data_IF_997233693380
#
_entry.id   IF_997233693380
#
_cell.length_a   1.000
_cell.length_b   1.000
_cell.length_c   1.000
_cell.angle_alpha   90.00
_cell.angle_beta   90.00
_cell.angle_gamma   90.00
#
_symmetry.space_group_name_H-M   'P 1'
#
loop_
_entity.id
_entity.type
_entity.pdbx_description
1 polymer ?
#
# COMPACT_ATOMS: atom_id res chain seq x y z
N UNK A 1 5.33 -22.93 13.40
CA UNK A 1 4.56 -22.44 14.75
C UNK A 1 4.61 -20.89 13.97
N UNK A 2 3.47 -20.46 14.37
CA UNK A 2 3.30 -18.69 13.89
C UNK A 2 3.54 -17.85 15.36
N UNK A 3 4.69 -17.09 14.87
CA UNK A 3 4.73 -16.02 15.79
C UNK A 3 3.98 -14.98 15.60
N UNK A 4 2.77 -14.51 16.58
CA UNK A 4 2.12 -13.80 16.88
C UNK A 4 2.66 -12.57 16.97
N UNK A 5 3.53 -12.16 17.74
CA UNK A 5 3.84 -10.91 17.48
C UNK A 5 4.85 -10.37 16.71
N UNK A 6 5.14 -11.28 15.65
CA UNK A 6 6.06 -11.13 14.29
C UNK A 6 4.97 -10.77 13.35
N UNK A 7 4.08 -11.81 13.20
CA UNK A 7 2.58 -10.98 12.47
C UNK A 7 2.06 -9.87 12.39
N UNK A 8 2.12 -9.59 14.00
CA UNK A 8 1.27 -7.69 13.94
C UNK A 8 2.58 -6.90 13.48
N UNK A 9 3.74 -7.17 14.20
CA UNK A 9 4.78 -6.40 12.97
C UNK A 9 4.58 -6.04 12.04
N UNK A 10 4.69 -7.46 11.04
CA UNK A 10 4.34 -7.57 9.55
C UNK A 10 3.03 -6.76 8.93
N UNK A 11 2.24 -7.26 9.57
CA UNK A 11 0.71 -6.54 9.61
C UNK A 11 0.58 -5.21 9.35
N UNK A 12 1.50 -4.09 10.35
CA UNK A 12 1.68 -2.91 10.58
C UNK A 12 2.39 -2.78 9.37
N UNK A 13 3.73 -2.89 9.34
CA UNK A 13 4.39 -2.73 8.48
C UNK A 13 3.99 -3.36 7.01
N UNK A 14 3.22 -3.81 6.75
CA UNK A 14 2.44 -4.46 5.32
C UNK A 14 1.52 -2.67 5.26
N UNK A 15 1.12 -2.20 5.91
CA UNK A 15 -0.32 -1.44 6.12
C UNK A 15 0.22 -0.29 5.82
N UNK A 16 1.11 0.02 6.71
CA UNK A 16 2.08 1.29 5.69
C UNK A 16 2.58 1.20 4.86
N UNK A 17 3.11 0.43 4.16
CA UNK A 17 3.82 0.25 2.57
C UNK A 17 2.63 -0.15 1.92
N UNK A 18 1.73 -0.64 2.11
CA UNK A 18 0.32 -0.42 1.19
C UNK A 18 -0.34 1.08 0.76
N UNK A 19 0.00 1.63 2.12
CA UNK A 19 -0.87 2.64 1.36
C UNK A 19 0.53 4.02 0.63
N UNK A 20 1.50 3.64 0.50
CA UNK A 20 2.35 4.25 -0.03
C UNK A 20 1.99 3.40 -1.40
N UNK A 21 2.07 2.17 -1.28
CA UNK A 21 2.09 1.32 -2.90
C UNK A 21 0.18 1.97 -3.59
N UNK A 22 -0.35 1.85 -2.83
CA UNK A 22 -1.74 2.45 -3.51
C UNK A 22 -1.61 3.88 -3.87
N UNK A 23 -0.79 4.44 -3.51
CA UNK A 23 -0.97 5.81 -4.06
C UNK A 23 0.24 5.36 -5.49
N UNK A 24 1.15 4.63 -5.36
CA UNK A 24 2.48 4.68 -6.93
C UNK A 24 1.32 4.02 -7.58
N UNK A 25 0.50 3.03 -7.26
CA UNK A 25 -0.24 2.05 -8.50
C UNK A 25 -1.26 3.22 -9.03
N UNK A 26 -1.69 4.41 -8.35
CA UNK A 26 -2.95 5.43 -8.92
C UNK A 26 -2.10 6.67 -8.95
N UNK A 27 -0.62 6.98 -9.05
CA UNK A 27 -0.21 8.30 -9.69
C UNK A 27 0.77 7.42 -10.58
N UNK A 28 1.17 6.93 -10.41
CA UNK A 28 2.44 6.70 -11.32
C UNK A 28 2.23 6.33 -13.00
N UNK A 29 1.18 5.45 -13.54
CA UNK A 29 1.08 5.59 -15.10
C UNK A 29 0.37 7.01 -15.54
N UNK A 30 -0.16 7.71 -14.64
CA UNK A 30 -0.30 9.23 -14.84
C UNK A 30 0.92 10.16 -15.40
N UNK A 31 1.55 9.82 -14.80
CA UNK A 31 2.99 10.45 -14.81
C UNK A 31 3.24 11.69 -13.86
N UNK A 32 2.49 10.89 -12.15
CA UNK A 32 1.84 12.27 -11.19
C UNK A 32 3.03 11.63 -10.81
N UNK A 33 3.63 12.38 -9.60
CA UNK A 33 4.82 12.25 -8.91
C UNK A 33 4.53 11.50 -7.68
N UNK A 34 4.98 10.63 -7.03
CA UNK A 34 4.97 9.62 -6.01
C UNK A 34 5.70 10.32 -5.02
N UNK A 35 6.77 10.67 -4.87
CA UNK A 35 7.54 11.33 -4.41
C UNK A 35 8.03 12.64 -3.86
N UNK A 36 7.17 13.60 -4.63
CA UNK A 36 6.78 14.71 -4.32
C UNK A 36 5.90 15.49 -4.12
N UNK A 37 5.35 16.02 -3.14
CA UNK A 37 4.07 16.53 -2.71
C UNK A 37 3.69 15.89 -1.38
N UNK A 38 3.04 16.84 -0.80
CA UNK A 38 2.07 16.58 0.34
C UNK A 38 1.18 15.59 0.04
N UNK A 39 0.41 14.41 0.52
CA UNK A 39 -0.72 13.46 0.24
C UNK A 39 -2.03 15.00 0.26
N UNK A 40 -2.47 15.02 -0.43
CA UNK A 40 -3.49 15.79 -0.97
C UNK A 40 -5.01 15.43 -1.59
N UNK A 41 -6.38 15.69 -0.96
CA UNK A 41 -7.31 14.95 -1.57
C UNK A 41 -7.68 15.68 -3.08
N UNK A 42 -7.58 14.50 -4.24
CA UNK A 42 -7.85 14.82 -5.49
C UNK A 42 -9.26 15.42 -5.73
N UNK A 43 -10.01 15.71 -4.83
CA UNK A 43 -11.15 16.65 -5.13
C UNK A 43 -11.34 17.88 -4.65
N UNK A 44 -10.99 18.34 -3.51
CA UNK A 44 -10.67 19.87 -3.00
C UNK A 44 -9.50 20.17 -2.63
N UNK A 45 -8.31 19.74 -3.07
CA UNK A 45 -6.74 19.98 -3.13
C UNK A 45 -6.39 19.75 -1.30
N UNK A 46 -7.37 19.40 -0.56
CA UNK A 46 -6.67 19.63 0.92
C UNK A 46 -5.84 18.79 1.49
N UNK A 47 -4.39 18.97 2.01
CA UNK A 47 -4.20 18.58 2.46
C UNK A 47 -4.54 17.54 3.96
N UNK A 48 -4.24 16.34 3.66
CA UNK A 48 -4.13 15.22 4.30
C UNK A 48 -3.20 15.01 5.79
N UNK A 49 -3.88 15.12 7.04
CA UNK A 49 -3.58 15.20 8.12
C UNK A 49 -3.07 13.86 8.41
N UNK A 50 -1.87 13.84 9.53
CA UNK A 50 -1.11 12.76 10.13
C UNK A 50 -2.59 11.32 10.56
N UNK A 51 -3.93 12.01 10.82
CA UNK A 51 -4.64 11.26 11.04
C UNK A 51 -5.78 10.44 9.83
N UNK A 52 -5.62 11.35 8.92
CA UNK A 52 -5.74 10.70 7.67
C UNK A 52 -4.71 9.96 7.00
N UNK A 53 -3.90 10.23 6.97
CA UNK A 53 -2.84 9.03 6.54
C UNK A 53 -2.84 7.64 7.35
N UNK A 54 -3.30 7.20 8.51
CA UNK A 54 -3.50 6.34 9.46
C UNK A 54 -3.90 5.35 8.46
N UNK A 55 -2.71 3.86 7.83
CA UNK A 55 -3.91 3.11 7.08
C UNK A 55 -4.92 2.13 7.88
N UNK A 56 -6.21 1.64 6.75
CA UNK A 56 -7.38 1.38 7.00
C UNK A 56 -8.28 2.06 8.04
N UNK A 57 -7.69 2.64 9.33
CA UNK A 57 -8.09 3.15 9.92
C UNK A 57 -8.91 4.57 9.74
N UNK A 58 -8.30 5.76 8.34
CA UNK A 58 -8.80 6.67 8.24
C UNK A 58 -10.21 6.28 7.16
N UNK A 59 -9.82 5.35 6.53
CA UNK A 59 -10.89 4.69 5.66
C UNK A 59 -12.30 4.34 6.19
N UNK A 60 -11.98 3.73 7.72
CA UNK A 60 -12.96 3.13 8.07
C UNK A 60 -13.44 4.64 8.71
N UNK A 61 -12.98 5.05 9.80
CA UNK A 61 -13.45 6.80 10.30
C UNK A 61 -14.27 7.43 9.33
N UNK A 62 -13.75 7.63 7.93
CA UNK A 62 -14.24 8.57 6.92
C UNK A 62 -15.05 7.79 6.04
N UNK A 63 -15.51 6.48 5.99
CA UNK A 63 -16.62 5.65 5.35
C UNK A 63 -15.60 5.65 4.03
N UNK A 64 -14.48 5.85 3.60
CA UNK A 64 -13.94 6.16 2.19
C UNK A 64 -14.07 7.56 1.65
N UNK A 65 -14.63 8.52 2.63
CA UNK A 65 -14.92 9.95 1.78
C UNK A 65 -13.92 11.03 2.60
N UNK A 66 -13.99 11.97 1.56
CA UNK A 66 -13.13 13.30 1.96
C UNK A 66 -13.78 13.80 3.31
N UNK A 67 -13.52 14.30 4.18
CA UNK A 67 -13.77 15.22 5.32
C UNK A 67 -14.65 16.77 4.73
N UNK A 68 -13.94 17.36 3.82
CA UNK A 68 -14.37 18.34 4.00
C UNK A 68 -15.32 18.26 2.56
N UNK A 69 -14.78 17.67 1.10
CA UNK A 69 -15.74 17.55 0.21
C UNK A 69 -16.17 17.00 -0.03
N UNK A 70 -16.79 15.52 1.08
CA UNK A 70 -17.05 14.52 0.39
C UNK A 70 -16.81 13.36 -1.00
N UNK A 71 -15.94 13.88 -1.34
CA UNK A 71 -15.71 12.63 -2.64
C UNK A 71 -14.75 11.78 -2.03
N UNK A 72 -15.13 10.73 -2.85
CA UNK A 72 -15.18 9.18 -2.36
C UNK A 72 -13.42 8.85 -2.92
N UNK A 73 -12.73 8.34 -1.74
CA UNK A 73 -11.71 8.05 -1.69
C UNK A 73 -11.69 6.43 -2.61
N UNK A 74 -10.80 6.41 -3.64
CA UNK A 74 -10.62 5.51 -4.64
C UNK A 74 -10.37 3.74 -3.26
N UNK A 75 -11.64 3.09 -3.11
CA UNK A 75 -11.68 2.24 -2.39
C UNK A 75 -10.01 1.10 -3.14
N UNK A 76 -9.17 0.90 -3.94
CA UNK A 76 -8.20 0.40 -4.28
C UNK A 76 -6.87 0.70 -2.55
N UNK A 77 -7.24 2.00 -2.18
CA UNK A 77 -6.08 2.11 -0.68
C UNK A 77 -6.52 1.01 0.30
N UNK A 78 -7.55 0.86 0.64
CA UNK A 78 -7.83 0.34 1.51
C UNK A 78 -7.48 -1.31 1.12
N UNK A 79 -8.02 -1.71 0.19
CA UNK A 79 -7.54 -2.75 -0.45
C UNK A 79 -5.79 -3.44 -0.43
N UNK A 80 -4.95 -2.58 -1.10
CA UNK A 80 -3.91 -2.98 -1.44
C UNK A 80 -3.18 -2.59 0.06
N UNK A 81 -3.85 -1.81 1.21
CA UNK A 81 -2.94 -1.75 2.52
C UNK A 81 -3.67 -3.08 3.38
N UNK A 82 -4.75 -3.79 2.89
CA UNK A 82 -5.88 -4.97 3.67
C UNK A 82 -4.26 -5.84 2.44
N UNK A 83 -4.19 -5.82 2.08
CA UNK A 83 -3.58 -7.15 1.00
C UNK A 83 -1.88 -6.92 1.40
N UNK A 84 -1.76 -6.06 1.31
CA UNK A 84 -0.07 -5.49 1.71
C UNK A 84 0.55 -5.88 3.59
N UNK A 85 -0.87 -5.43 4.26
CA UNK A 85 -0.94 -6.31 5.43
C UNK A 85 -0.75 -7.88 6.04
N UNK A 86 -1.71 -8.40 5.52
CA UNK A 86 -2.03 -9.85 5.15
C UNK A 86 -0.62 -10.28 4.67
N UNK A 87 0.43 -10.12 3.42
CA UNK A 87 1.63 -10.15 3.08
C UNK A 87 2.46 -10.49 4.38
N UNK A 88 2.33 -9.20 4.67
CA UNK A 88 3.45 -8.51 5.69
C UNK A 88 3.34 -9.76 6.95
N UNK A 89 1.63 -10.12 7.73
CA UNK A 89 1.44 -10.68 8.59
C UNK A 89 1.88 -12.41 8.54
N UNK A 90 2.04 -12.59 7.74
CA UNK A 90 1.87 -14.32 6.94
C UNK A 90 3.36 -14.27 7.08
N UNK A 91 4.20 -13.42 6.18
CA UNK A 91 5.73 -13.85 6.09
C UNK A 91 6.27 -13.29 6.94
N UNK A 92 6.37 -12.79 8.03
CA UNK A 92 7.52 -12.50 9.36
C UNK A 92 6.01 -13.11 10.69
N UNK A 93 4.83 -13.49 10.45
CA UNK A 93 4.86 -14.94 11.12
C UNK A 93 5.34 -15.90 11.43
N UNK A 94 5.32 -16.57 9.96
CA UNK A 94 6.15 -17.72 9.74
C UNK A 94 7.80 -17.83 9.86
N UNK A 95 7.92 -16.54 9.33
CA UNK A 95 9.24 -16.84 8.94
C UNK A 95 9.59 -15.22 10.43
N UNK A 96 9.87 -15.50 11.74
CA UNK A 96 10.43 -14.02 12.11
C UNK A 96 11.77 -13.76 12.13
N UNK A 97 12.29 -13.74 10.91
CA UNK A 97 13.97 -13.60 10.72
C UNK A 97 14.22 -12.39 9.44
N UNK A 98 15.02 -12.46 9.22
CA UNK A 98 15.15 -11.41 7.87
C UNK A 98 14.66 -12.04 6.69
N UNK A 99 14.84 -13.53 6.87
CA UNK A 99 13.82 -14.03 5.39
C UNK A 99 12.60 -14.18 5.42
N UNK A 100 11.64 -13.16 6.38
CA UNK A 100 10.33 -12.71 6.27
C UNK A 100 10.55 -11.83 5.65
N UNK A 101 11.24 -10.61 5.85
CA UNK A 101 11.26 -9.79 5.74
C UNK A 101 11.43 -9.47 3.65
N UNK A 102 12.14 -10.49 3.44
CA UNK A 102 12.47 -10.38 1.87
C UNK A 102 11.12 -11.41 1.36
N UNK A 103 10.39 -12.16 1.68
CA UNK A 103 9.66 -12.60 1.38
C UNK A 103 7.90 -11.79 1.64
N UNK A 104 7.97 -10.53 2.61
CA UNK A 104 7.12 -9.84 2.40
C UNK A 104 7.19 -8.57 1.47
N UNK A 105 8.61 -7.94 1.16
CA UNK A 105 8.87 -7.28 0.33
C UNK A 105 8.93 -7.94 -1.20
N UNK A 106 9.16 -9.18 -1.54
CA UNK A 106 8.89 -10.03 -2.79
C UNK A 106 7.38 -9.84 -2.66
N UNK A 107 6.08 -10.75 -1.80
CA UNK A 107 4.97 -10.37 -2.13
C UNK A 107 4.25 -8.79 -2.45
N UNK A 108 4.95 -8.12 -1.34
CA UNK A 108 4.31 -6.66 -1.37
C UNK A 108 4.58 -6.02 -3.72
N UNK A 109 5.85 -6.42 -3.82
CA UNK A 109 6.20 -6.22 -4.94
C UNK A 109 5.71 -7.11 -6.08
N UNK A 110 5.33 -8.20 -5.90
CA UNK A 110 4.33 -8.94 -7.27
C UNK A 110 2.90 -8.38 -6.90
N UNK A 111 2.40 -7.97 -5.60
CA UNK A 111 1.11 -7.45 -5.96
C UNK A 111 0.80 -6.17 -6.14
N UNK A 112 1.81 -5.53 -5.96
CA UNK A 112 2.07 -4.15 -6.84
C UNK A 112 1.46 -4.03 -8.55
N UNK A 113 3.01 -5.13 -9.01
CA UNK A 113 2.80 -5.54 -10.15
C UNK A 113 1.34 -6.03 -10.92
N UNK A 114 0.96 -6.95 -10.25
CA UNK A 114 -0.16 -7.47 -10.46
C UNK A 114 -1.24 -6.69 -10.41
N UNK A 115 -0.86 -5.30 -9.55
CA UNK A 115 -2.20 -4.61 -9.52
C UNK A 115 -1.78 -3.28 -10.75
N UNK A 116 -0.81 -3.45 -11.21
CA UNK A 116 -0.53 -1.80 -12.14
C UNK A 116 -0.99 -2.86 -13.40
N UNK A 117 -0.98 -4.61 -13.71
CA UNK A 117 -0.76 -4.90 -14.80
C UNK A 117 -2.59 -4.88 -14.95
N UNK A 118 -3.24 -5.10 -13.84
CA UNK A 118 -4.65 -5.76 -14.30
C UNK A 118 -5.07 -3.90 -14.52
N UNK A 119 -4.86 -3.15 -13.75
CA UNK A 119 -5.67 -1.81 -14.15
C UNK A 119 -4.96 -1.17 -15.54
N UNK A 120 -3.52 -1.09 -15.39
CA UNK A 120 -2.85 -0.20 -16.43
C UNK A 120 -2.10 -0.77 -18.33
N UNK A 121 -2.41 -2.24 -17.86
CA UNK A 121 -1.53 -2.95 -19.22
C UNK A 121 -0.11 -2.45 -19.05
N UNK A 122 0.62 -2.46 -17.49
CA UNK A 122 1.74 -2.11 -17.86
C UNK A 122 2.55 -2.40 -16.48
N UNK A 123 3.68 -2.77 -16.57
CA UNK A 123 4.72 -3.42 -16.26
C UNK A 123 5.76 -2.32 -16.19
N UNK A 124 6.56 -1.80 -15.52
CA UNK A 124 7.64 -0.60 -15.09
C UNK A 124 8.61 -1.69 -14.80
N UNK A 125 9.82 -1.20 -15.82
CA UNK A 125 11.23 -2.19 -15.83
C UNK A 125 11.83 -2.12 -14.65
N UNK A 126 11.98 -0.47 -14.00
CA UNK A 126 11.92 -0.49 -12.27
C UNK A 126 11.64 -1.28 -11.41
N UNK A 127 10.26 -1.82 -11.78
CA UNK A 127 10.39 -3.21 -10.48
C UNK A 127 10.46 -4.48 -11.07
N UNK A 128 10.00 -4.62 -12.63
CA UNK A 128 10.29 -5.90 -13.12
C UNK A 128 11.99 -6.71 -12.77
N UNK A 129 12.72 -5.61 -13.09
CA UNK A 129 14.62 -6.20 -13.33
C UNK A 129 14.69 -6.95 -11.66
N UNK A 130 13.97 -6.15 -10.59
CA UNK A 130 14.82 -6.76 -9.34
C UNK A 130 14.39 -8.27 -9.42
N UNK A 131 13.64 -8.44 -10.20
CA UNK A 131 12.58 -10.20 -10.00
C UNK A 131 13.57 -11.07 -10.89
N UNK A 132 14.27 -10.32 -11.64
CA UNK A 132 14.76 -11.21 -13.00
C UNK A 132 16.11 -11.52 -12.51
N UNK A 133 16.65 -11.26 -11.14
CA UNK A 133 18.00 -11.59 -10.72
C UNK A 133 17.80 -11.72 -9.22
#
# INVERSE_FOLDING_TARGET
>A
MIHPWAALVGAVAGAIAGSFLATLILRWPQGRGVMRGRSACDGCGRMLGPIDLVPMLSALVQRGRCRTCGAAIDPLHGRVEAGCAIIGALALGFVPELGGIGWALLGWLLLTLALLDWRHFWLPDALTLPLAF
#
